data_IF_897765588603
#
_entry.id   IF_897765588603
#
_cell.length_a   1.000
_cell.length_b   1.000
_cell.length_c   1.000
_cell.angle_alpha   90.00
_cell.angle_beta   90.00
_cell.angle_gamma   90.00
#
_symmetry.space_group_name_H-M   'P 1'
#
loop_
_entity.id
_entity.type
_entity.pdbx_description
1 polymer ?
#
# COMPACT_ATOMS: atom_id res chain seq x y z
N UNK A 1 11.08 -7.95 -24.61
CA UNK A 1 12.06 -6.85 -24.74
C UNK A 1 13.50 -7.14 -24.23
N UNK A 2 14.30 -6.95 -25.00
CA UNK A 2 15.65 -7.74 -24.82
C UNK A 2 16.36 -6.91 -23.83
N UNK A 3 15.90 -5.93 -23.30
CA UNK A 3 16.71 -4.50 -22.46
C UNK A 3 16.73 -4.84 -20.88
N UNK A 4 15.68 -5.66 -20.32
CA UNK A 4 15.22 -5.64 -19.31
C UNK A 4 15.68 -6.39 -18.06
N UNK A 5 17.29 -6.99 -18.44
CA UNK A 5 17.81 -8.24 -17.63
C UNK A 5 18.85 -7.78 -16.69
N UNK A 6 19.55 -6.40 -17.13
CA UNK A 6 20.07 -6.06 -15.97
C UNK A 6 19.81 -4.74 -15.37
N UNK A 7 20.38 -4.01 -14.18
CA UNK A 7 19.93 -2.43 -13.85
C UNK A 7 20.94 -1.73 -14.72
N UNK A 8 21.31 -1.87 -15.30
CA UNK A 8 22.57 -1.38 -16.40
C UNK A 8 21.91 -0.77 -17.70
N UNK A 9 21.26 -1.81 -18.85
CA UNK A 9 20.64 -2.10 -19.72
C UNK A 9 19.23 -1.45 -19.66
N UNK A 10 18.45 -1.17 -18.49
CA UNK A 10 17.45 -0.53 -17.73
C UNK A 10 17.54 0.41 -18.18
N UNK A 11 18.58 1.38 -17.32
CA UNK A 11 19.59 2.81 -17.41
C UNK A 11 19.48 2.94 -19.03
N UNK A 12 19.74 2.38 -20.02
CA UNK A 12 20.26 2.43 -21.09
C UNK A 12 18.70 2.61 -21.91
N UNK A 13 18.01 1.47 -21.47
CA UNK A 13 16.30 1.80 -22.38
C UNK A 13 16.03 2.93 -21.38
N UNK A 14 15.83 3.76 -20.65
CA UNK A 14 15.24 4.65 -19.96
C UNK A 14 15.53 6.15 -20.47
N UNK A 15 16.93 5.62 -21.15
CA UNK A 15 17.97 6.85 -22.16
C UNK A 15 17.43 7.28 -23.48
N UNK A 16 17.10 6.15 -24.02
CA UNK A 16 16.82 5.87 -25.29
C UNK A 16 15.25 6.29 -25.18
N UNK A 17 14.33 5.85 -24.36
CA UNK A 17 13.38 6.76 -24.70
C UNK A 17 12.70 7.91 -24.02
N UNK A 18 13.88 8.74 -23.28
CA UNK A 18 14.24 10.17 -23.45
C UNK A 18 14.20 10.48 -24.91
N UNK A 19 13.94 11.56 -24.97
CA UNK A 19 13.72 12.58 -26.35
C UNK A 19 15.09 13.47 -25.87
N UNK A 20 16.26 12.89 -27.39
CA UNK A 20 17.29 13.75 -26.98
C UNK A 20 16.93 15.56 -26.86
N UNK A 21 17.63 15.92 -25.83
CA UNK A 21 17.48 17.31 -25.66
C UNK A 21 16.44 18.12 -25.09
N UNK A 22 15.72 17.21 -24.38
CA UNK A 22 14.18 17.83 -23.97
C UNK A 22 14.78 18.01 -22.32
N UNK A 23 14.52 19.24 -21.83
CA UNK A 23 14.58 19.08 -20.46
C UNK A 23 13.36 18.94 -20.02
N UNK A 24 12.94 18.50 -19.09
CA UNK A 24 11.14 18.37 -18.35
C UNK A 24 11.04 19.66 -17.82
N UNK A 25 9.65 20.36 -17.71
CA UNK A 25 9.65 21.49 -17.31
C UNK A 25 9.87 21.20 -15.86
N UNK A 26 10.32 22.51 -15.15
CA UNK A 26 10.67 21.96 -13.73
C UNK A 26 9.39 22.05 -12.67
N UNK A 27 8.45 21.76 -13.23
CA UNK A 27 7.67 21.32 -12.07
C UNK A 27 6.36 20.71 -12.64
N UNK A 28 6.45 18.85 -12.98
CA UNK A 28 5.76 17.92 -13.36
C UNK A 28 6.59 16.69 -12.96
N UNK A 29 6.28 16.03 -12.07
CA UNK A 29 6.29 14.78 -11.54
C UNK A 29 6.03 13.84 -12.46
N UNK A 30 6.88 13.33 -13.13
CA UNK A 30 6.20 11.76 -14.35
C UNK A 30 6.91 10.67 -13.63
N UNK A 31 5.36 10.29 -12.69
CA UNK A 31 5.92 8.84 -11.77
C UNK A 31 5.44 7.95 -12.81
N UNK A 32 6.56 7.46 -13.79
CA UNK A 32 6.57 6.20 -13.82
C UNK A 32 6.80 5.02 -12.80
N UNK A 33 5.83 4.92 -12.34
CA UNK A 33 5.41 3.74 -11.39
C UNK A 33 5.34 2.38 -11.94
N UNK A 34 6.75 2.25 -11.65
CA UNK A 34 7.48 0.91 -12.11
C UNK A 34 8.54 0.75 -10.54
N UNK A 35 7.81 1.01 -9.24
CA UNK A 35 8.72 1.09 -8.07
C UNK A 35 8.98 -0.90 -8.39
N UNK A 36 10.15 -1.17 -8.81
CA UNK A 36 10.92 -2.57 -8.73
C UNK A 36 11.26 -2.54 -7.65
N UNK A 37 9.65 -3.17 -6.79
CA UNK A 37 9.93 -3.35 -4.77
C UNK A 37 10.74 -4.70 -4.93
N UNK A 38 11.71 -4.25 -4.24
CA UNK A 38 12.77 -5.70 -4.65
C UNK A 38 12.27 -6.52 -3.46
N UNK A 39 12.19 -7.90 -4.01
CA UNK A 39 11.60 -8.96 -2.86
C UNK A 39 13.07 -8.92 -2.49
N UNK A 40 13.36 -7.76 -1.20
CA UNK A 40 13.91 -8.05 -0.37
C UNK A 40 13.14 -9.29 0.91
N UNK A 41 13.70 -10.24 1.59
CA UNK A 41 13.43 -11.29 2.01
C UNK A 41 12.65 -10.72 3.05
N UNK A 42 11.72 -10.49 3.41
CA UNK A 42 11.31 -9.80 4.89
C UNK A 42 11.23 -10.98 6.06
N UNK A 43 12.19 -12.37 5.35
CA UNK A 43 11.65 -13.56 6.30
C UNK A 43 12.86 -13.17 7.83
N UNK A 44 12.19 -12.81 8.73
CA UNK A 44 12.59 -13.14 10.08
C UNK A 44 13.05 -11.80 10.59
N UNK A 45 12.70 -11.13 9.64
CA UNK A 45 12.54 -9.09 10.12
C UNK A 45 11.13 -8.87 10.73
N UNK A 46 11.71 -8.23 12.13
CA UNK A 46 10.25 -7.41 13.15
C UNK A 46 9.52 -6.98 12.05
N UNK A 47 8.10 -6.53 12.35
CA UNK A 47 7.36 -5.76 11.63
C UNK A 47 7.75 -4.39 11.67
N UNK A 48 8.30 -4.03 13.36
CA UNK A 48 8.88 -2.91 13.47
C UNK A 48 9.93 -2.32 12.42
N UNK A 49 10.74 -3.19 12.16
CA UNK A 49 11.93 -2.91 11.50
C UNK A 49 11.34 -2.42 10.09
N UNK A 50 10.19 -3.67 9.20
CA UNK A 50 9.78 -3.26 8.32
C UNK A 50 9.18 -2.10 8.31
N UNK A 51 8.18 -1.84 9.14
CA UNK A 51 7.41 -0.34 9.02
C UNK A 51 8.47 0.88 9.32
N UNK A 52 9.56 0.79 9.60
CA UNK A 52 10.64 1.54 10.00
C UNK A 52 11.65 2.08 8.68
N UNK A 53 11.65 1.03 8.21
CA UNK A 53 12.46 0.93 6.85
C UNK A 53 11.32 1.55 5.77
N UNK A 54 9.90 0.95 5.50
CA UNK A 54 8.77 1.44 4.63
C UNK A 54 8.78 3.01 4.50
N UNK A 55 9.13 3.71 5.68
CA UNK A 55 8.42 4.83 5.90
C UNK A 55 9.81 5.97 6.31
N UNK A 56 11.43 5.53 5.88
CA UNK A 56 12.63 6.07 6.25
C UNK A 56 13.31 7.17 5.54
N UNK A 57 12.09 6.78 3.96
CA UNK A 57 12.60 8.56 3.01
C UNK A 57 11.32 9.80 3.80
N UNK A 58 10.34 9.53 4.54
CA UNK A 58 9.22 10.36 5.00
C UNK A 58 9.93 11.28 5.86
N UNK A 59 10.78 12.75 5.28
CA UNK A 59 11.85 13.21 6.06
C UNK A 59 10.22 14.11 7.01
N UNK A 60 9.38 14.19 7.12
CA UNK A 60 8.12 14.93 7.71
C UNK A 60 7.97 14.67 9.09
N UNK A 61 8.63 16.01 9.96
CA UNK A 61 8.63 15.31 11.74
C UNK A 61 7.93 15.11 12.24
N UNK A 62 6.50 15.84 11.80
CA UNK A 62 5.38 15.30 12.89
C UNK A 62 5.04 13.80 12.39
N UNK A 63 4.83 13.22 11.28
CA UNK A 63 4.83 12.11 11.02
C UNK A 63 5.52 10.98 11.56
N UNK A 64 6.88 11.20 11.39
CA UNK A 64 7.75 10.58 12.48
C UNK A 64 7.62 10.01 13.60
N UNK A 65 7.44 11.56 14.22
CA UNK A 65 6.96 11.27 15.83
C UNK A 65 5.84 10.25 16.03
N UNK A 66 4.83 10.49 15.25
CA UNK A 66 3.55 9.60 15.08
C UNK A 66 3.78 8.15 15.05
N UNK A 67 4.43 7.89 13.74
CA UNK A 67 5.18 6.78 13.57
C UNK A 67 5.58 5.89 14.46
N UNK A 68 7.02 6.74 14.73
CA UNK A 68 7.88 6.13 16.46
C UNK A 68 6.38 6.06 17.76
N UNK A 69 5.90 6.51 17.78
CA UNK A 69 4.16 6.22 18.62
C UNK A 69 3.70 4.95 18.93
N UNK A 70 3.59 4.74 16.96
CA UNK A 70 2.39 3.98 16.86
C UNK A 70 3.51 2.27 16.78
N UNK A 71 4.77 2.67 16.08
CA UNK A 71 5.73 1.35 16.48
C UNK A 71 5.94 1.13 17.97
N UNK A 72 6.02 1.93 18.71
CA UNK A 72 6.54 1.33 20.33
C UNK A 72 4.77 0.83 20.88
N UNK A 73 3.81 1.14 20.64
CA UNK A 73 2.65 0.80 20.59
C UNK A 73 2.23 -0.35 20.74
N UNK A 74 2.58 -0.85 19.04
CA UNK A 74 2.24 -1.89 18.36
C UNK A 74 3.53 -2.91 18.74
N UNK A 75 4.39 -2.58 19.61
CA UNK A 75 4.84 -4.01 20.80
C UNK A 75 4.35 -4.63 21.39
N UNK A 76 3.29 -3.77 22.42
CA UNK A 76 2.69 -4.47 23.21
C UNK A 76 1.25 -4.85 22.87
N UNK A 77 0.85 -4.69 21.99
CA UNK A 77 -0.50 -5.32 20.91
C UNK A 77 -0.26 -4.75 19.76
N UNK A 78 0.06 -5.71 18.47
CA UNK A 78 0.29 -5.62 17.31
C UNK A 78 -0.98 -5.80 16.83
N UNK A 79 -1.29 -4.96 15.95
CA UNK A 79 -2.32 -4.44 14.96
C UNK A 79 -2.43 -5.31 13.43
N UNK A 80 -1.99 -6.07 12.94
CA UNK A 80 -2.31 -6.76 11.84
C UNK A 80 -3.46 -6.26 10.80
N UNK A 81 -4.83 -6.38 11.56
CA UNK A 81 -5.59 -6.17 10.70
C UNK A 81 -6.95 -5.25 11.98
N UNK A 82 -7.83 -4.92 11.52
CA UNK A 82 -8.37 -3.51 11.81
C UNK A 82 -9.27 -4.77 13.21
N UNK A 83 -9.57 -6.23 12.97
CA UNK A 83 -10.04 -7.26 13.33
C UNK A 83 -10.85 -8.21 12.70
N UNK A 84 -10.81 -9.36 13.26
CA UNK A 84 -11.55 -10.99 13.08
C UNK A 84 -12.02 -10.73 11.42
N UNK A 85 -13.17 -10.31 11.27
CA UNK A 85 -13.71 -10.20 9.80
C UNK A 85 -12.96 -9.41 8.90
N UNK A 86 -12.21 -8.49 9.28
CA UNK A 86 -11.04 -7.99 8.49
C UNK A 86 -10.21 -8.93 7.61
N UNK A 87 -9.65 -9.17 8.62
CA UNK A 87 -8.46 -10.96 8.48
C UNK A 87 -9.40 -11.96 7.97
N UNK A 88 -10.61 -12.00 8.21
CA UNK A 88 -11.14 -13.45 7.16
C UNK A 88 -11.44 -12.82 5.55
N UNK A 89 -12.13 -11.25 5.92
CA UNK A 89 -12.80 -10.92 4.59
C UNK A 89 -11.20 -11.02 3.27
N UNK A 90 -10.54 -10.30 3.74
CA UNK A 90 -9.03 -9.78 3.33
C UNK A 90 -8.22 -11.80 2.93
N UNK A 91 -8.48 -12.28 3.62
CA UNK A 91 -8.05 -13.66 2.82
C UNK A 91 -8.42 -14.22 2.20
N UNK A 92 -10.00 -14.51 2.19
CA UNK A 92 -10.81 -14.86 1.13
C UNK A 92 -10.82 -13.97 -0.23
N UNK A 93 -10.92 -12.90 -0.33
CA UNK A 93 -10.55 -12.26 -1.16
C UNK A 93 -9.30 -12.45 -1.92
N UNK A 94 -8.12 -12.44 -1.23
CA UNK A 94 -6.67 -12.73 -2.12
C UNK A 94 -6.49 -14.00 -2.22
N UNK A 95 -7.36 -14.96 -2.40
CA UNK A 95 -6.78 -16.49 -2.51
C UNK A 95 -7.27 -16.79 -3.79
N UNK A 96 -8.00 -15.97 -4.63
CA UNK A 96 -7.81 -15.78 -6.09
C UNK A 96 -7.45 -14.64 -6.64
N UNK A 97 -6.23 -14.27 -5.80
CA UNK A 97 -5.22 -13.39 -6.87
C UNK A 97 -4.14 -13.40 -6.90
N UNK A 98 -3.61 -12.57 -7.65
CA UNK A 98 -2.20 -12.49 -7.65
C UNK A 98 -1.85 -12.11 -6.34
N UNK A 99 -1.06 -13.00 -5.77
CA UNK A 99 -0.16 -12.25 -4.30
C UNK A 99 0.73 -11.47 -4.62
N UNK A 100 1.72 -11.42 -5.68
CA UNK A 100 2.60 -11.23 -6.20
C UNK A 100 2.51 -9.41 -6.97
N UNK A 101 1.21 -9.02 -7.16
CA UNK A 101 0.67 -8.01 -7.21
C UNK A 101 0.68 -6.89 -6.09
N UNK A 102 1.71 -6.53 -5.27
CA UNK A 102 1.63 -5.64 -3.89
C UNK A 102 1.02 -4.55 -3.97
N UNK A 103 0.78 -4.12 -5.40
CA UNK A 103 -0.25 -2.74 -5.80
C UNK A 103 -1.75 -3.31 -5.43
N UNK A 104 -2.53 -3.83 -6.34
CA UNK A 104 -3.72 -4.77 -5.65
C UNK A 104 -4.16 -4.97 -3.93
N UNK A 105 -2.61 -6.11 -3.17
CA UNK A 105 -2.77 -6.55 -2.05
C UNK A 105 -2.82 -5.44 -0.91
N UNK A 106 -2.38 -4.70 -1.26
CA UNK A 106 -1.97 -3.42 -0.59
C UNK A 106 -3.85 -2.67 -0.66
N UNK A 107 -4.33 -2.72 -1.77
CA UNK A 107 -5.53 -1.80 -1.96
C UNK A 107 -6.03 -2.60 -1.20
N UNK A 108 -6.62 -4.25 -1.58
CA UNK A 108 -7.73 -4.81 -1.06
C UNK A 108 -7.39 -4.86 0.19
N UNK A 109 -6.40 -4.82 1.19
CA UNK A 109 -5.91 -5.04 2.81
C UNK A 109 -7.08 -3.40 2.95
N UNK A 110 -6.76 -2.32 2.72
CA UNK A 110 -7.48 -1.06 2.62
C UNK A 110 -8.91 -1.11 2.86
N UNK A 111 -9.22 -1.70 1.64
CA UNK A 111 -10.87 -1.85 1.00
C UNK A 111 -11.56 -2.70 2.32
N UNK A 112 -10.65 -3.91 2.43
CA UNK A 112 -11.41 -5.05 3.39
C UNK A 112 -11.60 -4.77 5.04
N UNK A 113 -10.90 -3.35 5.24
CA UNK A 113 -10.72 -3.16 6.47
C UNK A 113 -11.92 -2.43 7.26
N UNK A 114 -12.81 -2.10 6.43
CA UNK A 114 -14.44 -1.61 6.94
C UNK A 114 -15.79 -2.53 6.09
N UNK A 115 -16.21 -2.81 6.83
CA UNK A 115 -17.47 -3.53 5.77
C UNK A 115 -18.36 -2.71 4.62
N UNK A 116 -18.85 -1.66 5.40
CA UNK A 116 -19.55 -1.05 4.54
C UNK A 116 -18.80 -0.51 3.23
N UNK A 117 -17.74 -0.31 3.16
CA UNK A 117 -17.26 0.35 1.99
C UNK A 117 -16.44 -1.42 1.39
N UNK A 118 -16.15 -2.54 1.89
CA UNK A 118 -15.90 -3.88 1.22
C UNK A 118 -17.69 -3.58 0.34
N UNK A 119 -18.61 -3.74 1.06
CA UNK A 119 -20.01 -4.29 0.60
C UNK A 119 -20.16 -3.68 -0.94
N UNK A 120 -19.44 -2.15 -1.04
CA UNK A 120 -19.57 -1.08 -2.31
C UNK A 120 -18.31 -1.49 -2.89
N UNK A 121 -17.27 -1.52 -2.55
CA UNK A 121 -16.30 -1.89 -3.72
C UNK A 121 -15.99 -3.65 -3.79
N UNK A 122 -16.66 -4.49 -3.72
CA UNK A 122 -16.18 -5.77 -3.81
C UNK A 122 -16.75 -5.97 -5.55
N UNK A 123 -17.95 -5.49 -5.74
CA UNK A 123 -18.39 -5.63 -7.38
C UNK A 123 -17.18 -5.41 -8.42
N UNK A 124 -16.92 -4.43 -7.90
CA UNK A 124 -15.95 -3.76 -8.79
C UNK A 124 -14.15 -4.11 -8.72
N UNK A 125 -14.47 -5.16 -8.14
CA UNK A 125 -13.06 -6.37 -7.83
C UNK A 125 -13.09 -7.55 -9.33
N UNK A 126 -12.77 -7.24 -10.24
CA UNK A 126 -12.73 -8.08 -11.06
C UNK A 126 -11.33 -8.79 -11.44
N UNK A 127 -10.93 -10.58 -11.34
CA UNK A 127 -9.52 -10.63 -11.84
C UNK A 127 -8.66 -10.56 -10.83
N UNK A 128 -7.83 -9.76 -11.39
CA UNK A 128 -6.60 -8.94 -10.28
C UNK A 128 -6.35 -7.27 -10.30
N UNK A 129 -7.40 -6.84 -11.37
CA UNK A 129 -7.71 -5.39 -11.19
C UNK A 129 -8.97 -4.61 -10.03
N UNK A 130 -8.92 -3.73 -10.01
CA UNK A 130 -10.08 -3.22 -8.92
C UNK A 130 -10.26 -1.28 -10.22
N UNK A 131 -11.50 -2.00 -10.54
CA UNK A 131 -12.24 -0.47 -11.06
C UNK A 131 -12.61 0.36 -10.34
N UNK A 132 -11.72 1.64 -10.33
CA UNK A 132 -12.14 2.82 -9.42
C UNK A 132 -12.54 3.70 -10.49
N UNK A 133 -12.74 3.96 -11.55
CA UNK A 133 -13.07 4.47 -12.53
C UNK A 133 -14.80 4.97 -12.29
N UNK A 134 -15.78 3.74 -12.44
CA UNK A 134 -17.10 3.00 -11.87
C UNK A 134 -17.22 3.16 -10.86
N UNK A 135 -16.27 3.56 -9.41
CA UNK A 135 -16.32 3.13 -8.29
C UNK A 135 -16.85 4.55 -7.77
N UNK A 136 -18.25 4.74 -7.59
CA UNK A 136 -18.89 5.86 -6.73
C UNK A 136 -19.35 5.42 -5.41
N UNK A 137 -18.85 5.11 -4.38
CA UNK A 137 -19.15 4.81 -2.97
C UNK A 137 -20.28 5.81 -2.10
N UNK A 138 -21.33 4.94 -2.18
CA UNK A 138 -22.65 5.55 -1.53
C UNK A 138 -22.57 4.86 -0.41
N UNK A 139 -23.07 5.60 1.17
CA UNK A 139 -23.44 5.41 2.01
C UNK A 139 -22.12 4.63 3.04
N UNK A 140 -20.77 5.33 2.64
CA UNK A 140 -19.18 5.36 3.22
C UNK A 140 -19.42 5.54 4.53
N UNK A 141 -18.71 5.20 5.36
CA UNK A 141 -17.95 6.72 6.83
C UNK A 141 -17.12 7.47 6.14
N UNK A 142 -16.85 8.58 7.16
CA UNK A 142 -15.74 9.33 7.15
C UNK A 142 -14.18 8.20 7.10
N UNK A 143 -14.45 7.51 7.77
CA UNK A 143 -13.22 6.40 8.43
C UNK A 143 -13.35 5.54 6.89
N UNK A 144 -13.97 5.03 5.98
CA UNK A 144 -14.43 4.17 4.97
C UNK A 144 -13.88 5.20 3.47
N UNK A 145 -14.11 6.67 3.56
CA UNK A 145 -13.57 7.71 2.98
C UNK A 145 -12.00 7.20 2.91
N UNK A 146 -11.24 8.35 4.13
CA UNK A 146 -9.94 8.24 4.26
C UNK A 146 -9.34 6.67 3.99
N UNK A 147 -9.75 5.74 4.31
CA UNK A 147 -9.32 3.81 3.78
C UNK A 147 -9.28 4.38 1.88
N UNK A 148 -10.24 4.38 1.50
CA UNK A 148 -10.31 4.40 -0.18
C UNK A 148 -9.38 5.27 -0.85
N UNK A 149 -9.48 6.16 -0.18
CA UNK A 149 -8.52 7.29 -0.88
C UNK A 149 -7.12 6.78 -0.36
N UNK A 150 -6.38 6.42 0.61
CA UNK A 150 -5.01 5.78 0.80
C UNK A 150 -4.95 4.63 -0.25
N UNK A 151 -6.35 3.76 -0.32
CA UNK A 151 -6.40 2.90 -1.52
C UNK A 151 -5.85 2.83 -2.84
N UNK A 152 -6.57 4.10 -3.16
CA UNK A 152 -6.43 4.94 -4.35
C UNK A 152 -4.77 5.47 -4.49
N UNK A 153 -4.75 5.94 -3.39
CA UNK A 153 -3.01 6.36 -3.34
C UNK A 153 -2.13 5.34 -3.90
N UNK A 154 -2.20 4.15 -2.62
CA UNK A 154 -1.41 2.86 -3.30
C UNK A 154 -1.67 2.51 -4.26
N UNK A 155 -2.83 2.39 -4.96
CA UNK A 155 -2.79 1.33 -6.37
C UNK A 155 -2.64 2.35 -7.54
N UNK A 156 -2.96 3.31 -7.67
CA UNK A 156 -2.85 4.34 -8.74
C UNK A 156 -1.95 4.99 -8.69
N UNK A 157 -1.23 5.15 -7.67
CA UNK A 157 -0.28 6.54 -7.15
C UNK A 157 -1.07 7.81 -7.71
N UNK A 158 -2.05 8.12 -6.92
CA UNK A 158 -2.79 9.45 -6.60
C UNK A 158 -2.45 10.09 -5.47
N UNK A 159 -2.86 11.47 -5.50
CA UNK A 159 -2.37 12.20 -4.00
C UNK A 159 -3.48 12.51 -3.14
N UNK A 160 -5.00 11.55 -3.12
CA UNK A 160 -5.94 12.11 -1.90
C UNK A 160 -5.58 12.29 -1.00
N UNK A 161 -4.60 11.64 -0.65
CA UNK A 161 -3.88 11.91 1.02
C UNK A 161 -2.58 12.57 1.34
N UNK A 162 -1.59 13.24 1.99
CA UNK A 162 -0.82 14.34 2.15
C UNK A 162 0.29 13.23 3.16
N UNK A 163 1.36 13.19 2.99
CA UNK A 163 1.79 13.04 4.50
C UNK A 163 1.76 14.24 5.49
N UNK A 164 1.42 14.83 5.27
CA UNK A 164 0.41 16.03 6.44
C UNK A 164 -0.65 15.56 7.24
N UNK A 165 -1.35 15.00 6.33
CA UNK A 165 -2.80 14.42 6.12
C UNK A 165 -2.49 13.25 7.32
N UNK A 166 -1.22 12.36 6.94
CA UNK A 166 -0.90 11.30 7.48
C UNK A 166 -0.50 11.51 9.30
N UNK A 167 0.21 12.72 8.93
CA UNK A 167 0.58 13.02 10.21
C UNK A 167 -0.01 14.11 11.54
N UNK A 168 -1.71 14.30 11.13
CA UNK A 168 -2.14 14.86 11.61
C UNK A 168 -3.34 14.00 12.70
N UNK A 169 -3.49 13.15 13.80
CA UNK A 169 -3.88 12.67 14.36
C UNK A 169 -5.98 12.74 14.52
N UNK A 170 -5.90 14.01 14.32
CA UNK A 170 -7.58 14.86 14.51
C UNK A 170 -8.30 14.10 13.10
N UNK A 171 -7.47 14.50 11.68
CA UNK A 171 -8.01 13.85 10.45
C UNK A 171 -8.16 12.89 10.56
N UNK A 172 -7.11 11.70 10.90
CA UNK A 172 -6.50 10.80 10.56
C UNK A 172 -6.43 9.76 12.11
N UNK A 173 -7.41 9.01 12.45
CA UNK A 173 -8.06 8.43 13.78
C UNK A 173 -6.64 7.26 13.96
N UNK A 174 -5.81 7.42 15.43
CA UNK A 174 -4.56 6.16 15.14
C UNK A 174 -5.14 4.81 14.90
N UNK A 175 -5.80 3.94 14.72
CA UNK A 175 -6.58 2.85 14.30
C UNK A 175 -6.39 2.90 12.60
N UNK A 176 -7.09 4.22 11.75
CA UNK A 176 -7.04 4.30 10.72
C UNK A 176 -5.37 4.39 10.01
N UNK A 177 -4.13 5.24 10.65
CA UNK A 177 -2.94 5.36 10.82
C UNK A 177 -2.12 3.70 10.73
N UNK A 178 -2.69 3.11 11.52
CA UNK A 178 -2.07 2.00 11.50
C UNK A 178 -2.23 1.38 10.43
N UNK A 179 -3.49 0.73 10.09
CA UNK A 179 -4.02 -0.05 8.56
C UNK A 179 -3.34 0.94 7.48
N UNK A 180 -3.09 2.25 7.43
CA UNK A 180 -2.13 2.90 6.24
C UNK A 180 -0.69 2.56 6.25
N UNK A 181 -0.24 2.13 7.04
CA UNK A 181 1.07 2.25 7.70
C UNK A 181 1.41 0.56 7.62
N UNK A 182 0.50 -0.46 7.72
CA UNK A 182 0.77 -1.54 7.82
C UNK A 182 0.63 -2.19 5.35
N UNK A 183 -0.42 -0.93 5.39
CA UNK A 183 -0.71 -1.00 3.89
C UNK A 183 0.34 -0.84 2.96
N UNK A 184 1.03 0.53 3.52
CA UNK A 184 2.62 0.73 2.90
C UNK A 184 3.72 -0.19 2.79
N UNK A 185 3.63 -0.81 4.17
CA UNK A 185 4.67 -1.95 4.55
C UNK A 185 4.00 -3.14 3.37
N UNK A 186 2.56 -3.76 3.11
CA UNK A 186 2.61 -4.54 2.01
C UNK A 186 3.01 -4.23 0.38
N UNK A 187 2.57 -3.08 0.62
CA UNK A 187 2.70 -2.65 -1.28
C UNK A 187 4.39 -2.44 -1.41
N UNK A 188 5.30 -2.39 -0.23
CA UNK A 188 7.04 -2.17 -0.41
C UNK A 188 7.34 -3.52 -0.10
N UNK A 189 6.86 -4.47 0.57
CA UNK A 189 7.29 -5.62 0.44
C UNK A 189 6.64 -6.98 0.59
N UNK A 190 5.24 -6.72 0.13
CA UNK A 190 4.25 -7.99 0.17
C UNK A 190 3.61 -8.41 1.46
N UNK A 191 2.62 -9.35 1.00
CA UNK A 191 2.13 -9.81 1.90
C UNK A 191 3.19 -10.41 3.80
N UNK A 192 3.87 -10.22 3.20
CA UNK A 192 5.48 -10.49 4.43
C UNK A 192 5.55 -9.53 5.55
N UNK A 193 4.74 -8.64 5.02
CA UNK A 193 5.31 -8.03 6.08
C UNK A 193 3.94 -7.52 7.31
N UNK A 194 2.86 -7.97 7.03
CA UNK A 194 1.83 -8.28 8.13
C UNK A 194 2.33 -9.86 8.69
N UNK A 195 3.28 -10.44 8.78
CA UNK A 195 3.54 -11.43 8.95
C UNK A 195 2.14 -12.70 8.76
N UNK A 196 1.58 -12.50 7.51
CA UNK A 196 0.71 -13.24 6.34
C UNK A 196 1.20 -14.67 6.19
N UNK A 197 0.78 -15.61 6.80
CA UNK A 197 1.39 -16.89 6.69
C UNK A 197 0.41 -17.60 5.81
N UNK A 198 0.58 -17.58 4.73
CA UNK A 198 -0.08 -18.61 3.01
C UNK A 198 -0.30 -19.81 4.18
N UNK A 199 -1.34 -20.11 4.57
CA UNK A 199 -1.86 -21.35 4.29
C UNK A 199 -1.75 -22.36 3.13
N UNK A 200 -0.08 -22.24 2.65
CA UNK A 200 0.24 -23.00 1.76
C UNK A 200 -0.92 -24.56 1.47
N UNK A 201 -1.20 -24.39 0.33
CA UNK A 201 -2.16 -26.02 0.62
C UNK A 201 -1.53 -27.03 0.78
N UNK A 202 -2.30 -27.71 1.79
CA UNK A 202 -2.22 -29.04 1.98
C UNK A 202 -3.32 -29.73 1.28
N UNK A 203 -2.74 -30.16 -0.20
CA UNK A 203 -3.10 -31.20 -0.66
C UNK A 203 -3.52 -32.05 0.30
#
# INVERSE_FOLDING_TARGET
MYFTETPSLREIEKTMKMIPNFTPRGHGVVILCQNEFAEENCIGVSQKEILAKTMSHISNPLFQKRLKKYINESETIPMNFRNSKHNITFTDTIRKKNKKDYALMSAIYLLTAEFALWQTVKRHITNNTIDFKNLHPVGISENGYTLLCAAKDLYLGTDYLTISDLADPQLIPPRMFALICNAMAIRRFGLAAINFKNRSDKE
#
